data_IF_669621860204
#
_entry.id   IF_669621860204
#
_cell.length_a   1.000
_cell.length_b   1.000
_cell.length_c   1.000
_cell.angle_alpha   90.00
_cell.angle_beta   90.00
_cell.angle_gamma   90.00
#
_symmetry.space_group_name_H-M   'P 1'
#
loop_
_entity.id
_entity.type
_entity.pdbx_description
1 polymer ?
#
# COMPACT_ATOMS: atom_id res chain seq x y z
N UNK A 1 8.87 6.78 22.84
CA UNK A 1 9.32 6.57 21.56
C UNK A 1 9.87 8.22 20.94
N UNK A 2 11.14 8.29 20.09
CA UNK A 2 11.25 9.53 19.67
C UNK A 2 11.47 9.29 18.04
N UNK A 3 10.50 9.70 17.67
CA UNK A 3 10.34 9.10 15.53
C UNK A 3 11.25 10.32 14.64
N UNK A 4 12.29 9.43 14.23
CA UNK A 4 13.35 10.06 13.30
C UNK A 4 12.26 11.49 12.47
N UNK A 5 12.78 12.69 12.27
CA UNK A 5 12.27 13.73 11.38
C UNK A 5 11.97 12.49 9.84
N UNK A 6 12.70 11.95 9.44
CA UNK A 6 12.31 11.44 8.30
C UNK A 6 11.02 11.15 8.40
N UNK A 7 10.65 10.51 9.09
CA UNK A 7 9.79 9.22 9.40
C UNK A 7 8.46 10.18 9.97
N UNK A 8 8.99 11.18 10.21
CA UNK A 8 7.74 12.43 10.97
C UNK A 8 7.38 12.81 9.55
N UNK A 9 8.23 12.83 8.62
CA UNK A 9 8.17 13.61 7.27
C UNK A 9 6.89 12.61 6.32
N UNK A 10 7.76 11.39 6.53
CA UNK A 10 6.84 10.31 5.37
C UNK A 10 5.83 10.08 6.27
N UNK A 11 5.61 10.18 7.65
CA UNK A 11 3.75 10.06 7.87
C UNK A 11 3.27 11.28 7.77
N UNK A 12 3.60 12.57 7.50
CA UNK A 12 3.32 13.41 7.23
C UNK A 12 2.59 13.69 5.83
N UNK A 13 3.24 13.35 4.69
CA UNK A 13 3.31 12.77 3.27
C UNK A 13 2.24 11.78 3.08
N UNK A 14 1.94 10.70 4.46
CA UNK A 14 0.82 9.69 4.18
C UNK A 14 -0.71 10.27 4.44
N UNK A 15 -0.22 11.08 5.02
CA UNK A 15 -1.65 11.62 5.70
C UNK A 15 -1.90 12.86 4.80
N UNK A 16 -1.07 13.80 3.76
CA UNK A 16 -1.15 14.32 3.04
C UNK A 16 -2.09 13.39 1.79
N UNK A 17 -1.51 12.49 1.45
CA UNK A 17 -1.81 11.65 0.56
C UNK A 17 -2.88 10.65 0.62
N UNK A 18 -3.55 11.39 1.89
CA UNK A 18 -4.95 10.42 2.67
C UNK A 18 -4.82 8.72 2.40
N UNK A 19 -3.57 8.17 2.74
CA UNK A 19 -2.56 6.87 2.85
C UNK A 19 -2.53 6.25 1.50
N UNK A 20 -2.67 7.18 0.08
CA UNK A 20 -2.32 6.39 -1.10
C UNK A 20 -0.40 6.06 -1.24
N UNK A 21 -0.97 4.85 -1.21
CA UNK A 21 1.01 4.14 -1.18
C UNK A 21 1.42 4.90 -2.61
N UNK A 22 0.25 4.26 -4.13
CA UNK A 22 1.09 4.89 -5.68
C UNK A 22 1.46 6.06 -5.06
N UNK A 23 1.06 7.04 -4.43
CA UNK A 23 1.75 8.64 -4.42
C UNK A 23 2.88 8.52 -3.56
N UNK A 24 2.63 8.06 -2.12
CA UNK A 24 4.27 7.42 -1.69
C UNK A 24 5.51 6.71 -2.67
N UNK A 25 4.85 6.27 -3.07
CA UNK A 25 5.92 5.35 -4.36
C UNK A 25 6.48 6.66 -4.96
N UNK A 26 5.15 7.20 -6.05
CA UNK A 26 5.84 8.71 -6.51
C UNK A 26 6.87 9.71 -5.93
N UNK A 27 6.07 10.20 -4.97
CA UNK A 27 6.81 10.92 -3.37
C UNK A 27 8.13 10.82 -3.61
N UNK A 28 8.51 9.45 -2.94
CA UNK A 28 9.52 9.38 -2.49
C UNK A 28 10.52 9.01 -3.40
N UNK A 29 9.94 8.29 -4.67
CA UNK A 29 10.71 7.36 -5.64
C UNK A 29 11.42 6.17 -4.93
N UNK A 30 10.33 5.32 -4.53
CA UNK A 30 10.29 3.74 -4.18
C UNK A 30 9.34 3.10 -4.38
N UNK A 31 9.77 2.00 -4.26
CA UNK A 31 8.80 0.76 -4.70
C UNK A 31 7.96 0.68 -3.76
N UNK A 32 6.59 -0.29 -3.93
CA UNK A 32 5.70 -0.23 -2.83
C UNK A 32 5.68 -1.24 -1.79
N UNK A 33 6.45 -2.25 -1.74
CA UNK A 33 7.59 -3.33 -0.60
C UNK A 33 8.42 -1.80 0.24
N UNK A 34 8.48 -1.27 -0.57
CA UNK A 34 9.75 -0.09 0.48
C UNK A 34 8.46 0.23 1.47
N UNK A 35 7.65 1.18 0.59
CA UNK A 35 6.80 2.20 1.74
C UNK A 35 6.07 1.12 2.51
N UNK A 36 5.51 0.27 2.37
CA UNK A 36 5.21 -1.06 3.19
C UNK A 36 6.09 -1.28 4.27
N UNK A 37 7.09 -1.52 3.72
CA UNK A 37 8.24 -2.01 5.17
C UNK A 37 8.54 -1.01 6.25
N UNK A 38 8.50 0.57 5.62
CA UNK A 38 8.57 1.39 6.28
C UNK A 38 7.82 1.89 7.13
N UNK A 39 6.31 1.69 6.62
CA UNK A 39 5.30 1.91 7.64
C UNK A 39 5.20 0.92 8.73
N UNK A 40 5.22 -0.11 8.28
CA UNK A 40 5.31 -1.60 9.83
C UNK A 40 6.54 -1.20 10.36
N UNK A 41 7.85 -0.41 9.96
CA UNK A 41 8.76 -0.26 10.76
C UNK A 41 8.55 1.13 11.97
N UNK A 42 7.80 1.96 11.23
CA UNK A 42 7.10 3.58 12.32
C UNK A 42 6.06 2.60 13.09
N UNK A 43 5.09 2.13 12.48
CA UNK A 43 3.84 1.12 13.45
C UNK A 43 4.28 0.66 14.64
N UNK A 44 5.71 -0.37 14.29
CA UNK A 44 6.12 -0.71 15.67
C UNK A 44 6.88 0.06 16.52
N UNK A 45 7.86 0.81 15.70
CA UNK A 45 8.01 2.35 16.90
C UNK A 45 7.01 2.81 17.71
N UNK A 46 5.78 3.24 17.30
CA UNK A 46 5.05 3.61 18.15
C UNK A 46 3.74 2.67 18.82
N UNK A 47 4.50 1.34 19.01
CA UNK A 47 3.51 -0.01 19.68
C UNK A 47 2.15 0.27 19.09
N UNK A 48 2.00 0.34 17.68
CA UNK A 48 0.59 0.26 17.18
C UNK A 48 0.12 -0.74 17.08
N UNK A 49 1.51 -1.57 16.64
CA UNK A 49 1.29 -3.02 16.11
C UNK A 49 1.66 -3.01 14.60
N UNK A 50 1.21 -4.62 13.49
CA UNK A 50 1.67 -4.26 12.07
C UNK A 50 0.26 -3.78 11.34
N UNK A 51 0.73 -2.75 10.67
CA UNK A 51 -0.05 -2.22 9.96
C UNK A 51 -0.21 -2.91 8.84
N UNK A 52 -1.55 -3.92 8.77
CA UNK A 52 -2.21 -3.83 7.34
C UNK A 52 -3.02 -2.88 6.83
N UNK A 53 -1.92 -2.73 5.42
CA UNK A 53 -2.05 -2.26 3.97
C UNK A 53 -2.79 -2.57 3.23
N UNK A 54 -4.15 -3.17 3.31
CA UNK A 54 -5.23 -3.13 2.77
C UNK A 54 -5.17 -2.64 1.35
N UNK A 55 -4.29 -2.60 0.30
CA UNK A 55 -4.65 -2.06 -1.21
C UNK A 55 -5.63 -3.19 -1.80
N UNK A 56 -6.02 -2.30 -1.61
CA UNK A 56 -6.52 -3.43 -3.39
C UNK A 56 -5.92 -3.55 -4.57
N UNK A 57 -5.06 -4.58 -4.46
CA UNK A 57 -4.40 -5.01 -5.44
C UNK A 57 -5.14 -5.65 -6.76
N UNK A 58 -4.09 -4.89 -7.59
CA UNK A 58 -4.77 -4.76 -9.04
C UNK A 58 -5.04 -6.79 -9.09
N UNK A 59 -4.43 -7.13 -8.32
CA UNK A 59 -5.05 -8.36 -8.46
C UNK A 59 -6.30 -9.37 -7.26
N UNK A 60 -6.41 -8.33 -6.24
CA UNK A 60 -7.23 -8.49 -5.62
C UNK A 60 -9.32 -7.73 -6.17
N UNK A 61 -8.75 -6.93 -6.87
CA UNK A 61 -9.65 -6.14 -7.63
C UNK A 61 -10.15 -7.21 -8.75
N UNK A 62 -9.34 -7.70 -9.47
CA UNK A 62 -9.51 -9.15 -10.07
C UNK A 62 -9.70 -10.34 -9.29
N UNK A 63 -9.64 -10.19 -8.38
CA UNK A 63 -9.92 -11.50 -7.62
C UNK A 63 -11.74 -10.84 -7.44
N UNK A 64 -12.02 -10.21 -6.66
CA UNK A 64 -13.14 -9.83 -6.66
C UNK A 64 -13.99 -9.54 -7.74
N UNK A 65 -13.85 -9.29 -8.65
CA UNK A 65 -14.35 -9.16 -9.95
C UNK A 65 -14.85 -10.80 -10.74
N UNK A 66 -13.75 -11.75 -10.39
CA UNK A 66 -13.81 -13.21 -11.06
C UNK A 66 -14.95 -13.79 -10.20
N UNK A 67 -14.85 -13.51 -8.60
CA UNK A 67 -15.98 -13.96 -7.46
C UNK A 67 -16.92 -13.52 -8.07
N UNK A 68 -17.20 -12.36 -8.25
CA UNK A 68 -18.53 -11.73 -8.61
C UNK A 68 -18.89 -12.05 -9.93
N UNK A 69 -18.40 -12.66 -10.54
CA UNK A 69 -18.90 -13.19 -12.10
C UNK A 69 -19.06 -12.27 -12.92
N UNK A 70 -18.43 -10.47 -12.70
CA UNK A 70 -18.39 -9.56 -13.47
C UNK A 70 -17.27 -9.64 -14.82
N UNK A 71 -15.96 -10.91 -14.35
CA UNK A 71 -15.08 -10.90 -15.39
C UNK A 71 -15.27 -12.83 -15.94
N UNK A 72 -14.58 -13.16 -16.99
CA UNK A 72 -14.18 -14.60 -16.87
C UNK A 72 -12.93 -14.62 -16.44
N UNK A 73 -12.38 -15.65 -16.38
CA UNK A 73 -11.32 -16.19 -16.20
C UNK A 73 -10.15 -15.97 -17.37
N UNK A 74 -10.83 -16.04 -18.87
CA UNK A 74 -10.15 -15.49 -19.86
C UNK A 74 -9.61 -14.03 -19.44
N UNK A 75 -10.33 -13.21 -19.08
CA UNK A 75 -10.47 -11.55 -18.88
C UNK A 75 -9.17 -11.36 -18.34
N UNK A 76 -9.57 -11.91 -16.91
CA UNK A 76 -8.30 -12.47 -15.89
C UNK A 76 -6.98 -12.36 -16.45
N UNK A 77 -7.31 -13.50 -16.99
CA UNK A 77 -5.56 -13.57 -17.72
C UNK A 77 -4.45 -12.66 -18.85
N UNK A 78 -5.88 -11.98 -19.02
CA UNK A 78 -5.26 -10.89 -20.23
C UNK A 78 -4.55 -9.60 -19.60
N UNK A 79 -5.36 -9.28 -18.04
CA UNK A 79 -4.89 -8.39 -17.32
C UNK A 79 -3.60 -8.79 -16.57
N UNK A 80 -3.18 -9.55 -16.55
CA UNK A 80 -2.37 -10.30 -15.50
C UNK A 80 -0.64 -10.00 -16.54
N UNK A 81 -1.10 -10.18 -18.54
CA UNK A 81 0.01 -9.98 -19.16
C UNK A 81 0.18 -8.33 -19.18
#
# INVERSE_FOLDING_TARGET
ARIPIEDQIFIAMFIKTNGSIKQMESIFNISYPTVKNRLNRIAKQLDIGDIEVRTPSRMADLLTRLEEGTITVADALKEIE
#
